data_IF_400926104832
#
_entry.id   IF_400926104832
#
_cell.length_a   1.000
_cell.length_b   1.000
_cell.length_c   1.000
_cell.angle_alpha   90.00
_cell.angle_beta   90.00
_cell.angle_gamma   90.00
#
_symmetry.space_group_name_H-M   'P 1'
#
loop_
_entity.id
_entity.type
_entity.pdbx_description
1 polymer ?
#
# COMPACT_ATOMS: atom_id res chain seq x y z
N UNK A 1 -21.70 -31.61 -5.16
CA UNK A 1 -20.93 -31.64 -6.66
C UNK A 1 -19.37 -30.88 -6.08
N UNK A 2 -19.40 -29.49 -5.20
CA UNK A 2 -18.15 -29.27 -5.17
C UNK A 2 -17.64 -29.32 -4.07
N UNK A 3 -18.11 -29.77 -2.73
CA UNK A 3 -17.38 -31.00 -1.75
C UNK A 3 -16.40 -32.04 -2.35
N UNK A 4 -17.30 -32.65 -3.47
CA UNK A 4 -16.80 -33.87 -3.57
C UNK A 4 -15.12 -34.00 -4.46
N UNK A 5 -14.68 -32.10 -4.94
CA UNK A 5 -14.02 -32.25 -5.90
C UNK A 5 -13.13 -30.98 -4.86
N UNK A 6 -12.98 -30.73 -3.67
CA UNK A 6 -12.43 -30.09 -3.19
C UNK A 6 -12.70 -28.65 -2.85
N UNK A 7 -13.35 -28.47 -3.63
CA UNK A 7 -14.31 -26.93 -4.05
C UNK A 7 -14.47 -26.50 -2.68
N UNK A 8 -13.50 -25.71 -1.82
CA UNK A 8 -14.12 -25.07 -0.48
C UNK A 8 -15.02 -23.90 -0.72
N UNK A 9 -15.88 -23.71 -0.59
CA UNK A 9 -16.82 -22.20 -0.36
C UNK A 9 -16.58 -21.56 0.61
N UNK A 10 -15.82 -19.97 0.38
CA UNK A 10 -15.99 -18.95 1.30
C UNK A 10 -16.98 -18.57 1.87
N UNK A 11 -17.90 -18.34 2.45
CA UNK A 11 -18.92 -16.96 2.84
C UNK A 11 -18.46 -15.99 2.96
N UNK A 12 -18.95 -15.04 2.11
CA UNK A 12 -18.47 -13.63 2.44
C UNK A 12 -19.59 -12.87 2.86
N UNK A 13 -18.79 -12.12 3.86
CA UNK A 13 -20.00 -10.74 4.18
C UNK A 13 -19.88 -9.50 4.13
N UNK A 14 -20.68 -8.87 3.88
CA UNK A 14 -20.30 -7.49 3.28
C UNK A 14 -20.47 -6.20 4.75
N UNK A 15 -19.37 -5.16 4.82
CA UNK A 15 -19.94 -4.01 5.65
C UNK A 15 -19.97 -2.86 4.58
N UNK A 16 -20.64 -2.02 5.08
CA UNK A 16 -21.01 -0.85 4.09
C UNK A 16 -20.53 0.78 5.14
N UNK A 17 -20.20 1.58 4.63
CA UNK A 17 -19.83 2.78 5.06
C UNK A 17 -20.75 4.03 4.70
N UNK A 18 -21.03 4.96 5.28
CA UNK A 18 -22.31 6.02 4.55
C UNK A 18 -22.02 7.01 3.99
N UNK A 19 -20.47 6.89 3.25
CA UNK A 19 -20.03 7.00 1.56
C UNK A 19 -19.91 6.33 0.73
N UNK A 20 -20.87 5.22 0.93
CA UNK A 20 -20.73 4.21 0.38
C UNK A 20 -19.79 3.18 -0.45
N UNK A 21 -18.90 2.95 0.68
CA UNK A 21 -17.28 2.54 0.80
C UNK A 21 -17.90 1.19 1.13
N UNK A 22 -17.57 0.04 0.57
CA UNK A 22 -17.73 -1.56 0.89
C UNK A 22 -16.56 -2.44 1.00
N UNK A 23 -16.64 -3.29 2.22
CA UNK A 23 -15.54 -4.80 2.17
C UNK A 23 -16.54 -5.48 2.03
N UNK A 24 -15.98 -6.72 1.16
CA UNK A 24 -16.96 -7.92 1.63
C UNK A 24 -14.89 -8.97 1.96
N UNK A 25 -15.14 -9.72 2.76
CA UNK A 25 -14.48 -10.29 3.82
C UNK A 25 -15.08 -11.54 4.33
N UNK A 26 -13.90 -12.94 4.23
CA UNK A 26 -14.10 -14.14 4.47
C UNK A 26 -14.88 -14.25 6.04
N UNK A 27 -15.96 -14.84 6.13
CA UNK A 27 -16.59 -14.75 7.63
C UNK A 27 -15.64 -15.91 8.72
N UNK A 28 -14.59 -16.30 7.97
CA UNK A 28 -13.92 -17.13 9.07
C UNK A 28 -12.88 -16.58 8.91
N UNK A 29 -12.18 -14.80 8.90
CA UNK A 29 -11.37 -14.08 8.86
C UNK A 29 -11.60 -14.08 10.48
N UNK A 30 -10.36 -14.47 11.35
CA UNK A 30 -10.07 -14.14 12.77
C UNK A 30 -9.71 -12.95 13.30
N UNK A 31 -10.27 -12.26 13.13
CA UNK A 31 -9.62 -10.38 13.06
C UNK A 31 -11.51 -9.63 13.19
N UNK A 32 -11.95 -10.00 12.11
CA UNK A 32 -13.39 -9.81 11.76
C UNK A 32 -14.89 -9.98 11.11
N UNK A 33 -14.38 -11.31 11.23
CA UNK A 33 -15.56 -12.54 11.01
C UNK A 33 -15.94 -12.78 12.14
N UNK A 34 -16.86 -14.05 11.90
CA UNK A 34 -17.28 -14.95 13.04
C UNK A 34 -17.83 -13.49 14.16
N UNK A 35 -17.77 -14.31 15.63
CA UNK A 35 -18.08 -13.48 16.68
C UNK A 35 -17.20 -12.12 16.90
N UNK A 36 -16.62 -11.91 15.61
CA UNK A 36 -16.01 -10.17 15.83
C UNK A 36 -16.68 -9.34 14.78
N UNK A 37 -18.06 -10.02 13.98
CA UNK A 37 -18.35 -9.08 13.07
C UNK A 37 -19.16 -8.31 13.43
N UNK A 38 -20.20 -8.17 14.37
CA UNK A 38 -20.89 -7.20 15.19
C UNK A 38 -19.99 -6.06 15.78
N UNK A 39 -19.02 -6.32 16.35
CA UNK A 39 -17.88 -5.37 16.94
C UNK A 39 -17.42 -4.83 16.60
N UNK A 40 -17.54 -5.30 15.19
CA UNK A 40 -16.07 -4.33 13.82
C UNK A 40 -16.92 -3.21 13.15
N UNK A 41 -16.94 -2.15 13.24
CA UNK A 41 -17.06 -1.11 12.43
C UNK A 41 -16.20 -0.58 11.41
N UNK A 42 -16.78 -0.40 10.11
CA UNK A 42 -16.26 -0.04 8.88
C UNK A 42 -16.38 1.61 8.82
N UNK A 43 -15.66 2.60 9.08
CA UNK A 43 -15.19 3.73 8.85
C UNK A 43 -14.68 4.08 7.75
N UNK A 44 -15.34 5.40 6.99
CA UNK A 44 -14.16 5.94 5.69
C UNK A 44 -14.32 7.19 6.15
N UNK A 45 -13.60 7.97 5.74
CA UNK A 45 -13.36 9.88 5.67
C UNK A 45 -12.51 10.28 4.54
N UNK A 46 -13.22 11.00 3.58
CA UNK A 46 -12.84 11.68 2.75
C UNK A 46 -11.81 12.69 3.42
N UNK A 47 -10.40 13.14 2.71
CA UNK A 47 -9.36 13.85 3.52
C UNK A 47 -9.69 14.89 2.97
N UNK A 48 -9.05 16.31 3.24
CA UNK A 48 -9.23 17.34 2.68
C UNK A 48 -7.53 17.93 2.76
N UNK A 49 -6.82 18.89 2.24
CA UNK A 49 -5.87 19.71 2.56
C UNK A 49 -5.83 19.97 3.76
N UNK A 50 -6.59 20.05 5.13
CA UNK A 50 -6.74 20.49 6.64
C UNK A 50 -6.41 19.47 7.15
N UNK A 51 -6.71 18.23 6.44
CA UNK A 51 -5.98 17.20 7.51
C UNK A 51 -4.77 16.86 7.42
N UNK A 52 -3.99 16.42 8.51
CA UNK A 52 -2.28 16.22 8.52
C UNK A 52 -2.40 14.91 7.66
N UNK A 53 -2.90 13.83 7.33
CA UNK A 53 -2.71 12.65 6.53
C UNK A 53 -2.97 13.27 5.19
N UNK A 54 -3.55 14.16 4.80
CA UNK A 54 -3.22 14.77 3.01
C UNK A 54 -1.91 15.38 2.93
N UNK A 55 -1.23 16.20 3.76
CA UNK A 55 0.08 16.49 3.85
C UNK A 55 0.99 15.55 2.97
N UNK A 56 0.74 14.32 3.52
CA UNK A 56 1.35 13.08 2.21
C UNK A 56 1.95 12.79 1.43
N UNK A 57 0.64 13.77 1.04
CA UNK A 57 0.16 13.36 -0.62
C UNK A 57 1.04 14.71 -1.43
N UNK A 58 2.14 14.31 -1.98
CA UNK A 58 2.56 15.17 -2.72
C UNK A 58 2.94 14.60 -4.41
N UNK A 59 2.78 15.32 -5.37
CA UNK A 59 2.56 14.28 -6.32
C UNK A 59 3.91 15.13 -7.03
N UNK A 60 4.69 15.60 -6.41
CA UNK A 60 6.31 16.41 -7.11
C UNK A 60 7.05 14.95 -7.29
N UNK A 61 7.41 15.23 -8.51
CA UNK A 61 8.11 14.54 -9.28
C UNK A 61 7.59 12.67 -9.54
N UNK A 62 6.48 12.88 -9.67
CA UNK A 62 5.48 11.31 -9.21
C UNK A 62 4.60 11.36 -10.07
N UNK A 63 4.22 12.11 -11.55
CA UNK A 63 3.30 12.23 -12.07
C UNK A 63 4.18 11.52 -13.20
N UNK A 64 3.63 10.65 -14.11
CA UNK A 64 4.18 9.78 -15.26
C UNK A 64 4.26 10.80 -16.57
N UNK A 65 3.23 11.42 -16.79
CA UNK A 65 2.68 11.62 -18.10
C UNK A 65 2.92 13.73 -17.42
N UNK A 66 3.98 13.87 -18.58
CA UNK A 66 5.12 14.99 -18.50
C UNK A 66 4.09 16.27 -18.89
N UNK A 67 2.73 16.10 -18.86
CA UNK A 67 2.19 17.39 -19.62
C UNK A 67 1.31 17.49 -18.80
N UNK A 68 1.05 17.03 -17.54
CA UNK A 68 -0.32 17.13 -16.48
C UNK A 68 1.20 17.93 -14.69
N UNK A 69 0.84 18.92 -14.41
CA UNK A 69 1.47 19.30 -13.12
C UNK A 69 1.11 18.44 -11.68
N UNK A 70 2.00 18.84 -10.75
CA UNK A 70 1.24 18.51 -9.61
C UNK A 70 0.07 19.14 -9.35
N UNK A 71 -0.05 20.34 -9.49
CA UNK A 71 -1.09 21.66 -8.99
C UNK A 71 -2.30 21.01 -9.71
N UNK A 72 -1.99 20.12 -11.02
CA UNK A 72 -3.39 19.80 -11.96
C UNK A 72 -4.20 18.56 -11.28
N UNK A 73 -3.40 17.74 -11.25
CA UNK A 73 -3.99 16.57 -10.45
C UNK A 73 -5.12 16.42 -9.74
N UNK A 74 -6.00 16.11 -10.57
CA UNK A 74 -7.56 16.05 -9.98
C UNK A 74 -7.16 14.73 -9.05
N UNK A 75 -7.65 14.38 -7.58
CA UNK A 75 -7.77 13.54 -6.92
C UNK A 75 -8.51 13.41 -5.80
N UNK A 76 -9.25 12.64 -5.21
CA UNK A 76 -10.24 11.80 -3.97
C UNK A 76 -9.31 11.48 -3.30
N UNK A 77 -9.11 11.57 -2.32
CA UNK A 77 -8.33 10.84 -1.04
C UNK A 77 -9.36 10.32 0.11
N UNK A 78 -9.06 9.15 0.41
CA UNK A 78 -9.85 8.22 2.19
C UNK A 78 -9.07 7.74 2.59
N UNK A 79 -9.42 8.06 4.03
CA UNK A 79 -8.75 7.23 5.25
C UNK A 79 -10.27 5.89 5.10
N UNK A 80 -9.79 4.96 5.07
CA UNK A 80 -10.28 3.53 5.41
C UNK A 80 -10.03 3.03 6.58
N UNK A 81 -10.31 2.65 7.63
CA UNK A 81 -10.07 1.99 9.05
C UNK A 81 -11.33 0.95 9.12
N UNK A 82 -11.07 -0.30 9.87
CA UNK A 82 -12.07 -0.99 10.80
C UNK A 82 -11.48 -0.29 12.01
N UNK A 83 -12.57 -0.59 13.08
CA UNK A 83 -12.73 -0.04 14.35
C UNK A 83 -13.43 -0.70 15.44
N UNK A 84 -12.31 -1.63 16.48
CA UNK A 84 -13.47 -2.38 17.30
C UNK A 84 -14.79 -1.72 18.23
N UNK A 85 -15.29 -1.73 19.03
CA UNK A 85 -16.15 -1.36 20.22
C UNK A 85 -15.48 -0.67 21.01
N UNK A 86 -14.16 0.01 21.30
CA UNK A 86 -13.62 0.23 21.71
C UNK A 86 -12.33 1.73 21.18
N UNK A 87 -13.10 1.70 20.14
CA UNK A 87 -12.70 2.23 18.86
C UNK A 87 -11.44 2.27 18.39
N UNK A 88 -10.27 1.31 18.65
CA UNK A 88 -8.82 1.04 18.45
C UNK A 88 -9.15 0.63 16.79
N UNK A 89 -7.96 0.74 16.16
CA UNK A 89 -7.78 0.71 14.65
C UNK A 89 -7.89 -1.04 14.98
N UNK A 90 -8.24 -2.08 13.81
CA UNK A 90 -8.18 -3.48 13.60
C UNK A 90 -7.66 -3.11 12.37
N UNK A 91 -7.10 -4.80 11.77
CA UNK A 91 -6.66 -5.19 10.32
C UNK A 91 -6.92 -6.15 10.35
N UNK A 92 -7.57 -6.78 9.20
CA UNK A 92 -7.49 -7.93 8.72
C UNK A 92 -6.69 -8.81 8.78
N UNK A 93 -6.95 -10.51 9.29
CA UNK A 93 -6.20 -11.22 9.14
C UNK A 93 -5.64 -11.52 7.96
N UNK A 94 -7.27 -11.70 6.57
CA UNK A 94 -6.66 -12.23 5.82
C UNK A 94 -6.93 -10.83 4.67
N UNK A 95 -6.68 -10.65 3.30
CA UNK A 95 -6.90 -10.12 2.41
C UNK A 95 -8.73 -9.57 2.45
N UNK A 96 -9.02 -8.82 1.87
CA UNK A 96 -10.50 -8.50 1.88
C UNK A 96 -10.44 -7.49 0.50
N UNK A 97 -12.14 -7.24 0.20
CA UNK A 97 -11.95 -6.64 -1.29
C UNK A 97 -12.36 -5.67 -1.05
N UNK A 98 -11.99 -4.20 -1.32
CA UNK A 98 -12.73 -3.19 -1.10
C UNK A 98 -13.26 -2.53 -2.56
N UNK A 99 -14.30 -1.92 -2.30
CA UNK A 99 -15.24 -1.45 -3.36
C UNK A 99 -15.58 0.44 -3.13
N UNK A 100 -14.89 1.26 -3.78
CA UNK A 100 -14.93 2.19 -3.57
C UNK A 100 -15.84 3.24 -4.81
N UNK A 101 -16.90 3.78 -4.33
CA UNK A 101 -17.62 4.42 -5.17
C UNK A 101 -16.63 5.19 -6.79
N UNK A 102 -16.92 5.16 -7.76
CA UNK A 102 -16.88 6.42 -8.69
C UNK A 102 -16.99 7.70 -8.07
N UNK A 103 -15.85 8.24 -7.84
CA UNK A 103 -16.40 9.75 -7.32
C UNK A 103 -17.04 10.37 -8.37
N UNK A 104 -18.22 11.81 -8.18
CA UNK A 104 -18.30 12.20 -8.78
C UNK A 104 -17.48 12.99 -10.11
N UNK A 105 -17.92 13.11 -11.55
CA UNK A 105 -17.21 14.06 -12.14
C UNK A 105 -15.98 13.12 -12.70
N UNK A 106 -15.90 11.75 -11.91
CA UNK A 106 -14.61 10.87 -12.97
C UNK A 106 -14.97 10.16 -13.94
N UNK A 107 -14.24 9.21 -14.46
CA UNK A 107 -14.54 8.23 -15.67
C UNK A 107 -14.08 6.85 -15.09
N UNK A 108 -15.07 6.28 -14.50
CA UNK A 108 -14.01 5.41 -13.95
C UNK A 108 -13.43 4.48 -14.39
N UNK A 109 -13.50 3.64 -15.64
CA UNK A 109 -12.45 3.60 -16.47
C UNK A 109 -11.26 3.77 -16.38
N UNK A 110 -10.76 5.13 -16.36
CA UNK A 110 -9.89 5.93 -16.34
C UNK A 110 -9.03 6.11 -14.81
N UNK A 111 -10.00 5.71 -13.83
CA UNK A 111 -9.45 5.81 -12.26
C UNK A 111 -8.69 4.70 -11.96
N UNK A 112 -7.44 5.21 -11.42
CA UNK A 112 -7.27 4.45 -10.45
C UNK A 112 -6.59 4.47 -9.17
N UNK A 113 -6.90 3.74 -7.91
CA UNK A 113 -6.34 3.39 -6.94
C UNK A 113 -4.87 3.18 -6.25
N UNK A 114 -4.15 4.37 -5.76
CA UNK A 114 -3.09 4.10 -4.87
C UNK A 114 -3.43 4.04 -3.25
N UNK A 115 -2.78 3.02 -2.62
CA UNK A 115 -2.65 3.14 -1.41
C UNK A 115 -1.37 4.25 -1.18
N UNK A 116 -1.74 4.94 -0.37
CA UNK A 116 -0.11 6.43 0.37
C UNK A 116 0.06 6.00 2.04
N UNK A 117 0.96 5.27 2.74
CA UNK A 117 2.05 4.98 2.65
C UNK A 117 2.48 6.38 3.63
N UNK A 118 3.15 6.00 5.33
CA UNK A 118 3.29 6.93 6.00
C UNK A 118 4.05 8.08 5.32
N UNK A 119 5.30 7.49 4.58
CA UNK A 119 6.49 8.08 4.32
C UNK A 119 5.51 8.98 2.61
N UNK A 120 4.32 9.14 2.04
CA UNK A 120 3.68 10.10 1.29
C UNK A 120 4.04 9.00 0.29
N UNK A 121 4.14 7.41 -0.24
CA UNK A 121 4.74 7.00 -1.15
C UNK A 121 3.27 6.00 -1.85
N UNK A 122 3.15 6.29 -3.32
CA UNK A 122 1.80 5.59 -3.93
C UNK A 122 2.60 4.04 -4.20
N UNK A 123 1.37 3.62 -3.71
CA UNK A 123 1.64 1.68 -4.69
C UNK A 123 0.19 1.83 -5.29
N UNK A 124 -0.23 1.28 -6.50
CA UNK A 124 -1.05 0.78 -7.21
C UNK A 124 -1.47 -0.14 -6.70
N UNK A 125 -2.85 -0.08 -6.86
CA UNK A 125 -3.87 -1.18 -6.16
C UNK A 125 -4.71 -1.67 -6.82
N UNK A 126 -4.17 -2.06 -8.30
CA UNK A 126 -5.06 -2.55 -9.54
C UNK A 126 -6.00 -2.35 -9.50
N UNK A 127 -6.84 -1.48 -9.11
CA UNK A 127 -8.45 -1.64 -8.65
C UNK A 127 -8.96 -1.65 -10.61
N UNK A 128 -10.03 -2.47 -10.77
CA UNK A 128 -10.81 -2.35 -11.68
C UNK A 128 -12.35 -1.58 -11.87
N UNK A 129 -12.49 -1.21 -12.95
CA UNK A 129 -13.97 -0.38 -12.26
C UNK A 129 -15.59 -1.45 -12.64
N UNK A 130 -15.80 -1.59 -11.75
CA UNK A 130 -17.15 -2.58 -12.35
C UNK A 130 -18.52 -1.82 -11.65
N UNK A 131 -19.34 -2.07 -12.43
CA UNK A 131 -20.87 -1.42 -11.61
C UNK A 131 -20.80 -0.54 -10.97
N UNK A 132 -19.98 0.48 -11.26
CA UNK A 132 -19.69 1.96 -10.67
C UNK A 132 -18.79 2.12 -9.20
N UNK A 133 -18.14 1.56 -9.37
CA UNK A 133 -17.54 0.75 -8.09
C UNK A 133 -15.69 0.63 -8.75
N UNK A 134 -14.94 0.92 -7.90
CA UNK A 134 -13.82 0.75 -8.31
C UNK A 134 -13.17 -0.48 -6.99
N UNK A 135 -12.99 -2.18 -7.50
CA UNK A 135 -12.44 -2.90 -6.71
C UNK A 135 -11.35 -3.29 -6.54
N UNK A 136 -10.93 -3.25 -5.40
CA UNK A 136 -9.15 -4.11 -5.33
C UNK A 136 -9.06 -4.72 -4.27
N UNK A 137 -8.44 -5.37 -3.99
CA UNK A 137 -7.93 -5.94 -2.93
C UNK A 137 -6.71 -5.59 -1.83
N UNK A 138 -7.22 -5.89 -0.41
CA UNK A 138 -5.94 -5.21 0.18
C UNK A 138 -6.08 -6.17 1.46
N UNK A 139 -4.89 -6.19 2.40
CA UNK A 139 -4.85 -6.73 3.44
C UNK A 139 -4.49 -6.21 4.97
N UNK A 140 -4.93 -4.50 4.13
CA UNK A 140 -4.88 -3.47 5.26
C UNK A 140 -5.65 -2.33 4.71
N UNK A 141 -6.34 -1.75 6.01
CA UNK A 141 -7.16 -0.50 5.45
C UNK A 141 -6.10 0.85 6.36
N UNK A 142 -5.86 1.87 5.36
CA UNK A 142 -5.20 3.24 5.09
C UNK A 142 -5.55 4.09 4.73
N UNK A 143 -4.61 5.01 3.71
CA UNK A 143 -4.74 5.88 3.30
C UNK A 143 -4.96 5.67 1.65
N UNK A 144 -5.93 5.79 1.03
CA UNK A 144 -6.50 5.27 -0.24
C UNK A 144 -6.73 6.66 -1.35
N UNK A 145 -5.75 7.18 -2.33
CA UNK A 145 -6.13 8.11 -3.10
C UNK A 145 -6.73 7.54 -4.95
N UNK A 146 -7.90 8.32 -4.89
CA UNK A 146 -8.25 8.24 -6.15
C UNK A 146 -8.12 9.18 -7.40
N UNK A 147 -7.48 8.90 -8.68
CA UNK A 147 -7.26 9.86 -9.54
C UNK A 147 -7.47 9.08 -10.98
N UNK A 148 -7.26 10.14 -12.06
CA UNK A 148 -7.23 9.73 -13.07
C UNK A 148 -6.01 9.81 -13.71
N UNK A 149 -5.36 10.72 -12.97
CA UNK A 149 -3.70 10.49 -13.17
C UNK A 149 -2.97 9.06 -13.04
N UNK A 150 -1.62 8.81 -13.85
CA UNK A 150 -0.83 7.92 -13.82
C UNK A 150 0.44 8.33 -12.84
N UNK A 151 0.45 8.08 -11.91
CA UNK A 151 1.45 8.30 -10.43
C UNK A 151 2.21 7.49 -10.55
N UNK A 152 3.98 7.62 -10.78
CA UNK A 152 4.99 6.77 -10.43
C UNK A 152 4.60 5.80 -9.14
N UNK A 153 4.60 4.52 -9.34
CA UNK A 153 4.45 3.81 -8.08
C UNK A 153 6.03 3.40 -7.51
N UNK A 154 5.86 3.28 -6.23
CA UNK A 154 6.93 2.50 -6.02
C UNK A 154 6.83 0.79 -5.91
N UNK A 155 7.16 0.45 -7.04
CA UNK A 155 7.05 -1.19 -7.10
C UNK A 155 7.46 -1.66 -6.35
N UNK A 156 7.00 -2.52 -5.66
CA UNK A 156 6.84 -3.21 -4.13
C UNK A 156 8.78 -3.11 -3.70
N UNK A 157 8.87 -2.30 -2.91
CA UNK A 157 9.95 -2.21 -2.46
C UNK A 157 10.97 -3.90 -2.28
N UNK A 158 11.58 -3.96 -3.13
CA UNK A 158 12.67 -4.61 -3.40
C UNK A 158 13.91 -4.56 -2.17
N UNK A 159 13.38 -4.68 -0.74
CA UNK A 159 14.33 -5.11 -0.07
C UNK A 159 15.52 -5.15 0.19
N UNK A 160 16.56 -4.40 -0.06
CA UNK A 160 18.14 -5.09 -0.48
C UNK A 160 18.32 -4.79 -1.98
N UNK A 161 17.42 -4.37 -3.05
CA UNK A 161 17.89 -3.91 -3.92
C UNK A 161 18.11 -2.50 -4.11
N UNK A 162 19.20 -2.29 -3.52
CA UNK A 162 19.45 -0.79 -2.94
C UNK A 162 19.78 -0.13 -4.48
N UNK A 163 20.47 -0.85 -5.19
CA UNK A 163 20.65 0.22 -7.10
C UNK A 163 19.91 0.32 -7.75
N UNK A 164 18.67 -0.42 -7.79
CA UNK A 164 17.01 -0.35 -8.43
C UNK A 164 17.71 -1.32 -9.68
N UNK A 165 18.41 -2.47 -9.61
CA UNK A 165 18.78 -3.06 -11.25
C UNK A 165 17.45 -4.74 -11.17
N UNK A 166 17.10 -5.24 -9.89
CA UNK A 166 16.07 -5.96 -10.02
C UNK A 166 16.36 -7.01 -9.34
N UNK A 167 18.03 -6.87 -8.80
CA UNK A 167 18.57 -8.07 -8.13
C UNK A 167 19.14 -7.66 -6.59
N UNK A 168 19.07 -8.55 -5.87
CA UNK A 168 19.40 -8.59 -4.19
C UNK A 168 20.94 -8.95 -4.67
N UNK A 169 22.43 -7.96 -4.32
CA UNK A 169 23.85 -9.10 -4.54
C UNK A 169 24.59 -8.37 -3.73
N UNK A 170 25.89 -8.31 -3.87
CA UNK A 170 26.77 -7.52 -3.02
C UNK A 170 27.22 -5.68 -4.25
N UNK A 171 26.69 -6.16 -5.06
CA UNK A 171 26.57 -4.41 -5.66
C UNK A 171 25.67 -3.53 -4.58
N UNK A 172 24.77 -4.16 -4.05
CA UNK A 172 23.49 -2.71 -3.53
C UNK A 172 24.56 -2.67 -1.88
N UNK A 173 24.80 -3.53 -1.23
CA UNK A 173 25.76 -3.25 -0.32
C UNK A 173 26.98 -2.47 -0.71
N UNK A 174 27.53 -2.13 -1.91
CA UNK A 174 28.53 -0.92 -2.18
C UNK A 174 27.81 0.25 -2.22
N UNK A 175 26.92 -0.20 -2.92
CA UNK A 175 25.69 1.33 -3.22
C UNK A 175 25.75 2.22 -1.82
N UNK A 176 25.10 1.20 -0.85
CA UNK A 176 25.07 1.76 0.56
C UNK A 176 26.06 2.18 1.37
N UNK A 177 27.53 1.42 0.79
CA UNK A 177 28.43 1.83 1.30
C UNK A 177 29.29 3.03 1.00
N UNK A 178 29.09 3.50 -0.52
CA UNK A 178 29.19 4.64 -1.13
C UNK A 178 28.08 5.65 -0.14
N UNK A 179 27.32 5.76 -0.44
CA UNK A 179 25.99 6.79 0.48
C UNK A 179 26.26 7.04 1.67
N UNK A 180 26.83 6.14 2.55
CA UNK A 180 27.06 6.34 3.93
C UNK A 180 28.32 6.91 4.15
N UNK A 181 29.37 6.56 2.86
CA UNK A 181 30.86 7.33 3.10
C UNK A 181 30.44 8.80 2.18
N UNK A 182 29.33 9.66 2.21
CA UNK A 182 29.03 10.59 1.18
C UNK A 182 29.52 10.44 -0.11
N UNK A 183 30.12 9.66 -1.25
CA UNK A 183 30.22 9.46 -2.16
C UNK A 183 28.92 10.28 -3.53
N UNK A 184 28.94 10.74 -4.38
CA UNK A 184 28.24 11.56 -5.53
C UNK A 184 27.89 10.74 -6.78
N UNK A 185 27.36 10.67 -7.42
CA UNK A 185 27.32 10.84 -8.41
C UNK A 185 26.59 8.89 -9.03
N UNK A 186 25.73 8.27 -8.08
CA UNK A 186 25.26 7.05 -8.35
C UNK A 186 24.20 6.99 -7.84
N UNK A 187 23.24 6.25 -8.31
CA UNK A 187 21.31 6.05 -8.03
C UNK A 187 21.65 5.14 -6.62
N UNK A 188 20.47 5.41 -6.04
CA UNK A 188 20.35 4.77 -4.55
C UNK A 188 19.06 4.80 -4.54
N UNK A 189 18.30 3.45 -4.13
CA UNK A 189 17.15 3.58 -3.08
C UNK A 189 16.99 3.18 -2.26
N UNK A 190 16.83 4.81 -1.35
CA UNK A 190 17.18 4.46 0.14
C UNK A 190 16.01 4.24 0.89
N UNK A 191 14.72 3.71 0.17
CA UNK A 191 13.65 2.23 0.82
C UNK A 191 13.91 1.14 0.79
N UNK A 192 14.71 1.05 -0.63
CA UNK A 192 15.17 -0.53 -0.80
C UNK A 192 16.64 -0.86 0.20
N UNK A 193 17.19 0.39 0.72
CA UNK A 193 18.37 -0.04 1.29
C UNK A 193 18.41 0.08 2.82
N UNK A 194 17.15 0.94 3.59
CA UNK A 194 16.75 0.73 4.82
C UNK A 194 16.66 -0.97 4.67
N UNK A 195 17.11 -1.60 4.77
CA UNK A 195 16.82 -3.42 5.24
C UNK A 195 16.35 -4.23 6.55
N UNK A 196 17.09 -2.96 7.11
CA UNK A 196 16.36 -3.19 8.88
C UNK A 196 15.39 -2.48 9.15
N UNK A 197 15.09 -1.60 8.34
CA UNK A 197 13.29 -0.99 8.79
C UNK A 197 13.43 -0.21 10.08
N UNK A 198 14.97 0.69 10.29
CA UNK A 198 14.91 1.31 11.28
C UNK A 198 15.15 2.95 10.87
N UNK A 199 14.25 3.57 9.71
CA UNK A 199 14.52 5.14 9.26
C UNK A 199 15.71 5.17 9.25
N UNK A 200 16.80 4.42 8.87
CA UNK A 200 18.07 5.32 8.34
C UNK A 200 19.05 3.74 7.50
N UNK A 201 19.82 4.69 6.20
CA UNK A 201 20.32 3.55 6.07
C UNK A 201 21.88 4.12 6.06
N UNK A 202 22.72 2.80 6.77
CA UNK A 202 23.83 2.69 7.22
C UNK A 202 24.59 1.24 6.74
N UNK A 203 25.64 1.30 7.51
CA UNK A 203 26.85 0.10 7.06
C UNK A 203 25.73 -1.31 7.84
N UNK A 204 24.69 -0.82 8.64
CA UNK A 204 24.50 -2.18 8.93
C UNK A 204 23.51 -2.87 8.19
N UNK A 205 22.89 -1.92 7.06
CA UNK A 205 22.16 -2.80 6.26
C UNK A 205 23.22 -3.21 5.12
N UNK A 206 23.79 -2.57 4.81
CA UNK A 206 25.01 -3.33 4.19
C UNK A 206 25.33 -4.55 4.52
N UNK A 207 25.55 -4.92 5.87
CA UNK A 207 25.70 -6.16 6.78
C UNK A 207 24.67 -6.90 6.59
N UNK A 208 23.22 -6.69 6.63
CA UNK A 208 22.23 -7.40 6.52
C UNK A 208 21.47 -8.49 5.15
N UNK A 209 22.30 -6.96 3.99
CA UNK A 209 22.52 -7.87 2.91
C UNK A 209 23.51 -8.38 2.46
N UNK A 210 24.87 -8.97 2.84
CA UNK A 210 25.61 -9.54 2.93
C UNK A 210 24.81 -10.61 3.83
N UNK A 211 24.99 -10.93 4.77
CA UNK A 211 24.24 -12.08 5.09
C UNK A 211 23.19 -12.37 4.61
N UNK A 212 22.48 -12.00 4.61
CA UNK A 212 20.90 -12.79 2.86
C UNK A 212 22.02 -13.44 1.85
N UNK A 213 22.55 -12.55 1.46
CA UNK A 213 23.50 -13.57 -0.08
C UNK A 213 23.93 -14.41 0.73
N UNK A 214 24.87 -14.67 1.91
CA UNK A 214 25.49 -15.55 2.41
C UNK A 214 24.67 -16.65 2.88
N UNK A 215 23.31 -17.12 2.35
CA UNK A 215 22.92 -17.81 2.98
C UNK A 215 22.38 -17.71 4.39
N UNK A 216 22.40 -16.71 5.45
CA UNK A 216 21.87 -16.44 6.46
C UNK A 216 20.69 -16.25 6.89
N UNK A 217 19.71 -16.71 7.62
CA UNK A 217 18.76 -16.75 8.20
C UNK A 217 18.27 -15.36 8.56
N UNK A 218 18.38 -13.89 7.75
CA UNK A 218 17.74 -12.92 8.03
C UNK A 218 16.39 -12.27 7.04
N UNK A 219 15.69 -11.78 7.30
CA UNK A 219 14.48 -11.24 6.69
C UNK A 219 14.78 -9.93 6.36
N UNK A 220 15.04 -9.17 5.04
CA UNK A 220 15.12 -8.06 4.97
C UNK A 220 13.84 -7.10 4.68
N UNK A 221 13.71 -5.87 5.37
CA UNK A 221 12.34 -4.87 5.32
C UNK A 221 11.76 -5.27 6.33
N UNK A 222 12.24 -5.52 8.02
CA UNK A 222 11.71 -5.99 9.05
C UNK A 222 12.80 -5.37 10.57
N UNK A 223 12.73 -4.39 11.34
CA UNK A 223 13.25 -4.08 12.51
C UNK A 223 13.88 -5.70 13.09
#
# INVERSE_FOLDING_TARGET
YAEANGIRFIELNEKETTDGIKIEYSKDDSSIGGDNEEKISLESRQLTESDKEYSKIDFTGKIEDSDVKPEDVKSVTYEISLKNESGQTVQPSEKVTVKIPVPDGYMGENCKVYYVNEKGKFTNMNAVCQNGFLIFETGHFSTYLVTETNIKTVSEITYGDANGDGKIDSRDAVVIKKYVAGFTGFTIDLDAADVNADGKVDTRDAVKILKKIAVFDVTLGEA
#
